data_IF_731292364661
#
_entry.id   IF_731292364661
#
_cell.length_a   1.000
_cell.length_b   1.000
_cell.length_c   1.000
_cell.angle_alpha   90.00
_cell.angle_beta   90.00
_cell.angle_gamma   90.00
#
_symmetry.space_group_name_H-M   'P 1'
#
loop_
_entity.id
_entity.type
_entity.pdbx_description
1 polymer ?
#
# COMPACT_ATOMS: atom_id res chain seq x y z
N UNK A 1 -12.27 -2.77 24.99
CA UNK A 1 -11.42 -2.32 23.43
C UNK A 1 -11.47 -1.17 23.32
N UNK A 2 -10.64 -0.55 22.76
CA UNK A 2 -10.96 0.96 22.20
C UNK A 2 -11.04 0.62 20.43
N UNK A 3 -12.27 0.84 20.28
CA UNK A 3 -12.41 0.64 18.99
C UNK A 3 -12.23 1.42 18.35
N UNK A 4 -11.49 1.24 17.04
CA UNK A 4 -10.44 1.81 16.25
C UNK A 4 -11.47 2.43 15.11
N UNK A 5 -12.45 3.12 15.23
CA UNK A 5 -13.46 3.72 14.35
C UNK A 5 -12.64 4.54 12.82
N UNK A 6 -11.99 4.41 12.46
CA UNK A 6 -11.20 5.33 11.13
C UNK A 6 -11.19 4.28 10.28
N UNK A 7 -11.36 4.86 9.02
CA UNK A 7 -11.63 5.07 7.65
C UNK A 7 -9.81 4.49 7.28
N UNK A 8 -9.68 3.63 6.56
CA UNK A 8 -8.55 3.75 6.16
C UNK A 8 -8.04 3.08 5.08
N UNK A 9 -7.14 4.14 3.73
CA UNK A 9 -6.69 3.07 2.53
C UNK A 9 -5.46 2.45 2.41
N UNK A 10 -5.32 1.08 2.19
CA UNK A 10 -4.37 0.01 2.20
C UNK A 10 -3.76 0.15 0.74
N UNK A 11 -2.95 0.60 -0.07
CA UNK A 11 -2.56 -0.12 -1.11
C UNK A 11 -1.60 -1.21 -1.54
N UNK A 12 -1.22 -1.89 -1.87
CA UNK A 12 -0.78 -3.27 -1.76
C UNK A 12 -1.47 -4.16 -1.05
N UNK A 13 -2.74 -3.87 -0.77
CA UNK A 13 -3.06 -5.00 0.15
C UNK A 13 -3.40 -6.62 0.04
N UNK A 14 -3.57 -7.45 -0.93
CA UNK A 14 -3.10 -8.46 -1.50
C UNK A 14 -1.88 -9.08 -1.61
N UNK A 15 -0.67 -8.17 -0.99
CA UNK A 15 0.84 -8.53 -0.34
C UNK A 15 0.99 -8.80 0.27
N UNK A 16 2.43 -9.37 1.24
CA UNK A 16 2.65 -9.56 2.28
C UNK A 16 2.41 -8.91 3.52
N UNK A 17 2.88 -7.75 3.60
CA UNK A 17 2.88 -6.35 4.43
C UNK A 17 1.02 -6.44 4.77
N UNK A 18 0.33 -5.73 3.31
CA UNK A 18 -0.59 -5.23 3.11
C UNK A 18 -1.56 -6.14 4.16
N UNK A 19 -1.77 -7.17 3.17
CA UNK A 19 -2.53 -8.26 4.05
C UNK A 19 -2.53 -8.70 5.54
N UNK A 20 -1.46 -8.33 6.17
CA UNK A 20 -1.35 -8.21 7.52
C UNK A 20 -1.90 -7.55 8.51
N UNK A 21 -1.56 -5.96 7.81
CA UNK A 21 -2.10 -4.60 7.83
C UNK A 21 -3.18 -4.99 7.74
N UNK A 22 -4.27 -5.49 6.98
CA UNK A 22 -5.52 -4.71 6.81
C UNK A 22 -6.13 -5.11 7.94
N UNK A 23 -5.45 -6.87 8.06
CA UNK A 23 -6.50 -8.02 9.02
C UNK A 23 -6.75 -7.45 10.29
N UNK A 24 -5.40 -6.83 10.78
CA UNK A 24 -4.89 -6.09 11.93
C UNK A 24 -5.63 -4.81 12.00
N UNK A 25 -6.02 -4.12 11.21
CA UNK A 25 -7.14 -2.78 11.51
C UNK A 25 -8.40 -3.06 11.35
N UNK A 26 -8.79 -4.09 10.59
CA UNK A 26 -10.22 -4.43 11.16
C UNK A 26 -10.57 -5.22 12.14
N UNK A 27 -9.73 -6.21 12.37
CA UNK A 27 -9.95 -6.75 13.78
C UNK A 27 -9.77 -5.98 14.93
N UNK A 28 -8.91 -4.72 14.59
CA UNK A 28 -9.13 -3.47 15.70
C UNK A 28 -10.49 -2.56 15.89
N UNK A 29 -11.64 -2.89 14.87
CA UNK A 29 -13.03 -2.02 14.24
C UNK A 29 -12.58 -0.90 13.18
N UNK A 30 -11.67 -0.81 12.38
CA UNK A 30 -11.50 -0.14 10.94
C UNK A 30 -12.40 -0.62 9.75
N UNK A 31 -12.38 0.50 9.62
CA UNK A 31 -13.38 0.16 7.98
C UNK A 31 -11.73 0.52 6.69
N UNK A 32 -11.36 -0.42 5.46
CA UNK A 32 -10.32 -0.71 4.98
C UNK A 32 -10.79 -0.98 3.70
N UNK A 33 -10.65 -0.05 2.80
CA UNK A 33 -10.31 0.15 1.87
C UNK A 33 -9.10 -0.48 1.43
N UNK A 34 -8.94 -1.72 0.79
CA UNK A 34 -7.82 -2.38 0.44
C UNK A 34 -7.55 -2.10 -1.28
N UNK A 35 -6.84 -1.74 -1.79
CA UNK A 35 -6.21 -1.40 -3.19
C UNK A 35 -5.19 -2.40 -3.51
N UNK A 36 -5.59 -3.15 -4.61
CA UNK A 36 -3.98 -3.93 -5.44
C UNK A 36 -4.75 -4.45 -6.82
N UNK A 37 -3.22 -4.76 -7.66
CA UNK A 37 -3.53 -4.63 -9.15
C UNK A 37 -3.52 -6.02 -9.29
N UNK A 38 -3.35 -6.79 -8.34
CA UNK A 38 -2.85 -8.46 -8.52
C UNK A 38 -1.73 -8.70 -9.57
N UNK A 39 -0.89 -8.30 -9.30
CA UNK A 39 0.18 -8.44 -10.21
C UNK A 39 0.61 -9.63 -10.48
N UNK A 40 1.22 -10.49 -11.43
CA UNK A 40 2.00 -11.89 -11.94
C UNK A 40 3.53 -11.64 -11.25
N UNK A 41 3.90 -10.82 -10.86
CA UNK A 41 5.23 -11.15 -10.28
C UNK A 41 5.40 -11.99 -9.21
N UNK A 42 4.48 -12.60 -8.31
CA UNK A 42 4.83 -13.64 -7.92
C UNK A 42 3.22 -14.37 -7.83
N UNK A 43 2.79 -15.92 -7.20
CA UNK A 43 1.55 -16.63 -7.25
C UNK A 43 0.20 -15.78 -7.41
N UNK A 44 -0.14 -15.31 -7.92
CA UNK A 44 -1.90 -14.86 -7.85
C UNK A 44 -2.70 -14.99 -6.96
N UNK A 45 -3.05 -16.83 -6.95
CA UNK A 45 -2.95 -17.48 -5.96
C UNK A 45 -3.46 -17.15 -4.75
N UNK A 46 -1.82 -16.58 -4.40
CA UNK A 46 -1.85 -16.44 -3.08
C UNK A 46 -2.11 -15.16 -2.59
N UNK A 47 -2.62 -14.27 -3.78
CA UNK A 47 -2.72 -12.54 -3.41
C UNK A 47 -4.35 -12.77 -3.15
N UNK A 48 -5.33 -13.65 -4.19
CA UNK A 48 -6.60 -14.32 -4.34
C UNK A 48 -7.33 -14.99 -2.99
N UNK A 49 -5.90 -15.56 -2.66
CA UNK A 49 -6.39 -16.35 -1.33
C UNK A 49 -6.53 -15.74 -0.05
N UNK A 50 -5.62 -14.03 0.01
CA UNK A 50 -5.57 -13.53 1.49
C UNK A 50 -6.64 -12.47 1.10
N UNK A 51 -7.38 -12.26 -0.18
CA UNK A 51 -8.56 -11.07 -0.50
C UNK A 51 -9.38 -11.52 -0.32
N UNK A 52 -9.42 -13.09 -0.67
CA UNK A 52 -10.77 -13.72 0.32
C UNK A 52 -10.73 -13.79 1.87
N UNK A 53 -9.62 -13.86 2.47
CA UNK A 53 -9.49 -13.75 3.74
C UNK A 53 -10.22 -12.47 4.34
N UNK A 54 -9.81 -11.36 3.58
CA UNK A 54 -10.16 -9.91 3.92
C UNK A 54 -11.34 -9.49 3.78
N UNK A 55 -12.09 -10.30 2.74
CA UNK A 55 -13.22 -10.23 2.59
C UNK A 55 -14.47 -10.82 3.13
N UNK A 56 -14.33 -11.42 4.15
CA UNK A 56 -15.18 -12.46 5.25
C UNK A 56 -15.11 -10.89 6.49
N UNK A 57 -14.64 -9.73 6.49
CA UNK A 57 -14.98 -8.49 6.90
C UNK A 57 -15.98 -7.71 6.43
N UNK A 58 -17.47 -7.71 7.32
CA UNK A 58 -18.22 -6.81 6.43
C UNK A 58 -17.75 -5.06 6.56
N UNK A 59 -16.47 -4.98 6.94
CA UNK A 59 -15.64 -3.59 6.90
C UNK A 59 -14.66 -3.30 5.94
N UNK A 60 -14.26 -4.18 4.96
CA UNK A 60 -13.31 -4.20 4.22
C UNK A 60 -13.86 -4.42 2.53
N UNK A 61 -13.31 -3.25 1.55
CA UNK A 61 -14.12 -3.26 0.96
C UNK A 61 -12.63 -3.28 -0.46
N UNK A 62 -12.50 -3.87 -0.98
CA UNK A 62 -11.38 -4.70 -2.16
C UNK A 62 -11.95 -3.83 -3.31
N UNK A 63 -10.78 -2.88 -3.83
CA UNK A 63 -10.51 -2.60 -5.22
C UNK A 63 -9.31 -3.30 -6.09
N UNK A 64 -9.76 -3.97 -6.75
CA UNK A 64 -8.92 -4.44 -7.98
C UNK A 64 -8.38 -3.03 -9.08
N UNK A 65 -7.25 -2.26 -8.79
CA UNK A 65 -6.93 -0.91 -9.67
C UNK A 65 -5.54 -1.40 -9.64
N UNK A 66 -5.44 -0.52 -10.98
CA UNK A 66 -3.67 0.29 -11.31
C UNK A 66 -3.64 1.17 -10.71
N UNK A 67 -2.83 1.07 -9.61
CA UNK A 67 -2.29 3.40 -9.43
C UNK A 67 -1.90 4.34 -10.25
N UNK A 68 -1.45 3.54 -11.68
CA UNK A 68 -0.55 4.39 -12.50
C UNK A 68 -1.65 4.44 -13.72
N UNK A 69 -2.35 3.34 -13.82
CA UNK A 69 -3.33 3.67 -15.78
C UNK A 69 -4.53 3.95 -14.67
N UNK A 70 -5.17 3.86 -13.75
CA UNK A 70 -6.54 3.61 -13.27
C UNK A 70 -6.74 5.22 -12.37
N UNK A 71 -5.99 6.29 -12.83
CA UNK A 71 -5.81 7.33 -11.63
C UNK A 71 -7.15 7.94 -11.44
N UNK A 72 -7.90 8.04 -12.57
CA UNK A 72 -9.04 8.61 -11.92
C UNK A 72 -10.49 8.15 -11.38
N UNK A 73 -10.58 6.50 -11.61
CA UNK A 73 -11.06 5.55 -10.91
C UNK A 73 -10.36 5.77 -9.23
N UNK A 74 -9.10 5.45 -9.28
CA UNK A 74 -8.45 5.92 -7.46
C UNK A 74 -8.57 6.96 -6.97
N UNK A 75 -8.52 8.25 -7.97
CA UNK A 75 -9.29 9.40 -7.00
C UNK A 75 -11.08 9.31 -6.40
N UNK A 76 -11.52 9.18 -7.29
CA UNK A 76 -12.86 8.74 -6.79
C UNK A 76 -13.17 8.11 -6.44
N UNK A 77 -12.98 6.39 -5.96
CA UNK A 77 -12.90 5.56 -5.00
C UNK A 77 -12.35 6.04 -3.47
N UNK A 78 -11.85 6.96 -3.41
CA UNK A 78 -11.09 7.12 -2.21
C UNK A 78 -11.25 8.00 -2.03
N UNK A 79 -12.02 9.17 -2.65
CA UNK A 79 -12.65 10.30 -2.15
C UNK A 79 -13.92 10.23 -1.36
N UNK A 80 -14.49 9.49 -2.70
CA UNK A 80 -15.81 8.95 -1.93
C UNK A 80 -15.97 7.99 -0.50
N UNK A 81 -14.71 7.38 -0.27
CA UNK A 81 -14.32 6.37 0.68
C UNK A 81 -13.90 7.70 2.15
N UNK A 82 -13.86 8.23 1.35
CA UNK A 82 -13.39 9.61 2.72
C UNK A 82 -12.48 9.27 3.63
N UNK A 83 -11.36 8.80 3.29
CA UNK A 83 -10.28 8.70 4.22
C UNK A 83 -9.77 8.79 5.61
N UNK A 84 -9.37 8.24 6.59
CA UNK A 84 -8.86 9.05 7.65
C UNK A 84 -7.26 9.19 7.64
N UNK A 85 -6.67 8.10 6.93
CA UNK A 85 -4.77 8.05 6.72
C UNK A 85 -4.81 6.70 5.65
N UNK A 86 -3.76 6.90 4.90
CA UNK A 86 -3.41 6.14 3.90
C UNK A 86 -2.35 5.14 3.89
N UNK A 87 -2.31 4.06 4.38
CA UNK A 87 -0.97 3.34 3.92
C UNK A 87 -0.62 2.72 2.23
N UNK A 88 0.78 3.53 2.03
CA UNK A 88 0.64 3.37 0.98
C UNK A 88 2.53 2.52 0.96
N UNK A 89 1.54 0.60 0.57
CA UNK A 89 2.63 -0.33 0.56
C UNK A 89 2.65 -1.14 -0.72
N UNK A 90 2.10 0.01 -1.93
CA UNK A 90 1.97 -0.87 -3.45
C UNK A 90 3.32 -0.73 -3.85
N UNK A 91 3.82 -1.04 -4.18
CA UNK A 91 5.40 -1.14 -4.96
C UNK A 91 5.95 -2.68 -6.11
N UNK A 92 6.46 -2.57 -6.60
CA UNK A 92 7.46 -3.58 -6.95
C UNK A 92 8.87 -3.90 -6.37
N UNK A 93 8.86 -4.89 -5.65
CA UNK A 93 9.76 -5.38 -4.83
C UNK A 93 11.15 -6.21 -5.57
N UNK A 94 12.11 -6.47 -5.29
CA UNK A 94 13.55 -7.32 -5.88
C UNK A 94 14.69 -6.73 -6.35
N UNK A 95 15.48 -6.53 -5.97
CA UNK A 95 16.59 -5.35 -6.57
C UNK A 95 17.43 -6.32 -7.85
N UNK A 96 17.11 -7.38 -7.56
CA UNK A 96 17.60 -7.78 -8.72
C UNK A 96 16.68 -8.01 -10.34
N UNK A 97 15.68 -8.22 -9.59
CA UNK A 97 14.47 -7.49 -10.85
C UNK A 97 14.45 -6.76 -11.54
N UNK A 98 14.81 -5.49 -10.86
CA UNK A 98 14.66 -4.09 -11.56
C UNK A 98 16.24 -4.16 -12.11
N UNK A 99 17.00 -4.73 -12.30
CA UNK A 99 18.18 -4.95 -13.54
C UNK A 99 17.56 -5.44 -15.05
N UNK A 100 16.70 -6.27 -14.68
CA UNK A 100 15.79 -6.82 -15.90
C UNK A 100 14.58 -6.40 -16.96
N UNK A 101 14.02 -5.58 -15.64
CA UNK A 101 12.53 -4.76 -15.45
C UNK A 101 12.55 -3.66 -15.22
N UNK A 102 13.79 -2.58 -15.72
CA UNK A 102 13.90 -1.42 -14.93
C UNK A 102 12.91 -0.36 -15.22
N UNK A 103 11.37 -0.47 -16.06
CA UNK A 103 10.25 -0.32 -16.07
C UNK A 103 9.41 0.10 -15.13
N UNK A 104 9.40 -1.76 -14.35
CA UNK A 104 8.10 -2.15 -13.92
C UNK A 104 8.41 -1.03 -12.31
N UNK A 105 10.06 -0.74 -12.18
CA UNK A 105 10.17 -0.04 -11.04
C UNK A 105 9.77 1.63 -11.10
N UNK A 106 10.01 1.95 -12.38
CA UNK A 106 10.07 3.42 -12.83
C UNK A 106 8.15 3.52 -12.31
N UNK A 107 7.40 2.79 -13.10
CA UNK A 107 5.93 2.74 -13.07
C UNK A 107 5.43 2.95 -11.70
N UNK A 108 5.83 1.55 -10.92
CA UNK A 108 5.07 1.17 -9.91
C UNK A 108 5.83 2.07 -8.20
N UNK A 109 6.66 2.34 -8.30
CA UNK A 109 7.54 3.15 -7.23
C UNK A 109 7.72 4.27 -7.17
N UNK A 110 7.78 5.13 -8.68
CA UNK A 110 7.92 6.68 -8.80
C UNK A 110 6.45 6.92 -9.14
N UNK A 111 6.05 6.49 -10.13
CA UNK A 111 4.75 7.27 -10.83
C UNK A 111 3.79 6.89 -9.88
N UNK A 112 3.40 5.71 -9.30
CA UNK A 112 2.49 5.33 -8.65
C UNK A 112 1.97 5.59 -7.17
N UNK A 113 3.47 6.04 -6.72
CA UNK A 113 3.64 6.83 -5.18
C UNK A 113 3.45 8.34 -5.46
N UNK A 114 3.94 8.89 -6.67
CA UNK A 114 3.29 10.26 -7.11
C UNK A 114 2.00 10.88 -7.33
N UNK A 115 0.86 9.61 -7.88
CA UNK A 115 -0.19 9.78 -7.85
C UNK A 115 -0.89 9.58 -6.37
N UNK A 116 -0.15 8.76 -5.43
CA UNK A 116 -0.76 8.79 -4.09
C UNK A 116 -0.31 9.78 -3.76
N UNK A 117 0.76 11.01 -3.72
CA UNK A 117 0.40 12.14 -2.82
C UNK A 117 0.19 13.05 -3.86
N UNK A 118 -0.55 12.47 -4.72
CA UNK A 118 -1.18 14.10 -5.61
C UNK A 118 -2.59 14.18 -5.06
N UNK A 119 -2.87 12.34 -5.24
CA UNK A 119 -4.47 12.10 -4.41
C UNK A 119 -4.20 12.94 -2.63
N UNK A 120 -3.30 12.34 -2.18
CA UNK A 120 -3.45 12.81 -0.92
C UNK A 120 -3.66 14.72 -0.27
N UNK A 121 -2.69 15.34 -1.60
CA UNK A 121 -2.83 16.98 -1.33
C UNK A 121 -4.10 17.44 -1.63
N UNK A 122 -4.67 16.33 -2.96
CA UNK A 122 -6.02 16.71 -2.98
C UNK A 122 -7.16 16.76 -2.12
N UNK A 123 -7.45 15.27 -1.24
CA UNK A 123 -8.07 15.43 -0.56
C UNK A 123 -7.55 15.98 0.70
N UNK A 124 -6.35 16.20 1.47
CA UNK A 124 -6.26 16.79 2.42
C UNK A 124 -5.93 15.63 3.27
N UNK A 125 -5.13 14.51 2.75
CA UNK A 125 -5.37 13.80 4.28
C UNK A 125 -4.75 13.70 5.33
N UNK A 126 -4.68 13.50 6.44
CA UNK A 126 -4.05 13.91 7.82
C UNK A 126 -2.74 12.82 8.03
N UNK A 127 -3.00 11.89 7.55
CA UNK A 127 -1.97 10.56 7.90
C UNK A 127 -1.54 9.97 6.81
N UNK A 128 -0.58 10.34 5.59
CA UNK A 128 -0.05 9.40 4.87
C UNK A 128 1.46 8.55 5.07
N UNK A 129 1.61 7.37 5.15
CA UNK A 129 2.39 6.47 5.28
C UNK A 129 2.92 5.64 4.11
N UNK A 130 4.10 5.76 4.26
CA UNK A 130 4.81 5.13 2.82
C UNK A 130 5.97 4.11 2.78
N UNK A 131 5.82 3.19 2.64
CA UNK A 131 7.25 2.17 2.73
C UNK A 131 7.96 2.59 2.22
N UNK A 132 8.88 2.42 3.07
CA UNK A 132 10.90 2.82 2.53
C UNK A 132 11.30 2.03 2.42
N UNK A 133 12.88 1.74 2.36
CA UNK A 133 13.29 0.61 1.83
C UNK A 133 15.26 0.25 2.72
N UNK A 134 15.42 -0.36 3.10
CA UNK A 134 16.83 -0.41 4.31
C UNK A 134 17.72 0.07 3.19
N UNK A 135 17.61 -0.11 1.83
CA UNK A 135 18.94 1.42 1.15
C UNK A 135 18.99 2.45 1.22
N UNK A 136 17.83 3.00 1.85
CA UNK A 136 18.02 4.89 2.94
C UNK A 136 19.62 4.45 3.04
N UNK A 137 19.65 3.50 4.28
CA UNK A 137 20.91 3.54 5.03
C UNK A 137 22.34 3.44 4.04
N UNK A 138 22.06 3.58 3.04
CA UNK A 138 23.44 3.29 2.15
C UNK A 138 24.42 2.29 2.31
N UNK A 139 25.45 2.47 2.13
CA UNK A 139 26.75 1.96 3.14
C UNK A 139 26.83 2.08 4.43
N UNK A 140 25.92 2.04 5.26
CA UNK A 140 26.39 2.72 6.77
C UNK A 140 26.59 1.05 7.46
N UNK A 141 27.46 0.52 8.30
CA UNK A 141 27.77 -0.42 8.59
C UNK A 141 27.47 -0.50 10.20
N UNK A 142 26.82 0.12 10.68
CA UNK A 142 26.06 0.26 12.25
C UNK A 142 25.30 -0.44 12.39
N UNK A 143 25.08 -1.69 13.07
CA UNK A 143 24.08 -2.59 12.89
C UNK A 143 23.80 -2.83 14.55
N UNK A 144 22.28 -3.17 14.69
CA UNK A 144 21.58 -2.91 13.57
C UNK A 144 20.67 -1.38 13.30
N UNK A 145 20.35 -1.22 12.07
CA UNK A 145 20.20 0.26 12.02
C UNK A 145 18.34 0.51 12.60
N UNK A 146 18.78 1.82 13.18
CA UNK A 146 17.53 2.85 13.83
C UNK A 146 17.22 4.05 12.96
N UNK A 147 15.85 4.72 13.39
CA UNK A 147 15.54 5.77 12.70
C UNK A 147 16.44 7.10 12.77
N UNK A 148 17.00 6.92 13.98
CA UNK A 148 18.23 7.90 14.55
C UNK A 148 19.46 8.46 13.13
N UNK A 149 20.06 7.38 12.42
CA UNK A 149 21.11 7.35 11.61
C UNK A 149 20.59 7.87 10.70
N UNK A 150 22.10 8.61 10.11
CA UNK A 150 21.48 9.21 9.14
C UNK A 150 20.92 8.08 7.10
N UNK A 151 20.68 9.07 6.85
CA UNK A 151 20.23 7.94 5.36
C UNK A 151 20.90 8.38 4.03
#
# INVERSE_FOLDING_TARGET
MNNFEKKIVITGSAGFIGFHLSKMLLESGAEVLGIDCLSNYYDVNLKNARTKILKDFNSFKFLKLDLVNEVDTLNSEVESFSPDGIFHLAAQAGVRHSINVPEAYLSNNIVATFNILELSRKIKIKHLIIASTSSVYGANTDMPFNEEQAT
#
